data_IF_487116291042
#
_entry.id   IF_487116291042
#
_cell.length_a   1.000
_cell.length_b   1.000
_cell.length_c   1.000
_cell.angle_alpha   90.00
_cell.angle_beta   90.00
_cell.angle_gamma   90.00
#
_symmetry.space_group_name_H-M   'P 1'
#
loop_
_entity.id
_entity.type
_entity.pdbx_description
1 polymer ?
#
# COMPACT_ATOMS: atom_id res chain seq x y z
N UNK A 1 -18.26 -13.84 -10.52
CA UNK A 1 -17.04 -12.79 -10.22
C UNK A 1 -15.89 -13.78 -11.28
N UNK A 2 -14.87 -13.01 -11.56
CA UNK A 2 -14.18 -13.05 -13.24
C UNK A 2 -12.67 -12.45 -12.25
N UNK A 3 -12.52 -11.61 -11.05
CA UNK A 3 -11.02 -11.28 -9.79
C UNK A 3 -10.71 -12.40 -9.72
N UNK A 4 -10.75 -13.53 -9.48
CA UNK A 4 -10.51 -14.13 -8.45
C UNK A 4 -9.53 -15.67 -9.17
N UNK A 5 -10.68 -16.02 -10.52
CA UNK A 5 -9.12 -17.40 -11.46
C UNK A 5 -8.30 -15.99 -11.71
N UNK A 6 -8.16 -15.17 -12.64
CA UNK A 6 -6.99 -14.61 -12.67
C UNK A 6 -5.49 -14.70 -12.23
N UNK A 7 -5.80 -15.00 -10.80
CA UNK A 7 -4.64 -14.65 -9.58
C UNK A 7 -3.82 -15.74 -9.41
N UNK A 8 -4.33 -16.59 -10.15
CA UNK A 8 -3.47 -17.93 -9.75
C UNK A 8 -2.70 -18.35 -10.42
N UNK A 9 -2.99 -18.17 -11.97
CA UNK A 9 -1.79 -18.76 -12.94
C UNK A 9 -1.77 -17.26 -13.94
N UNK A 10 -0.45 -16.72 -13.67
CA UNK A 10 0.26 -15.83 -14.31
C UNK A 10 -0.84 -14.52 -14.46
N UNK A 11 -1.02 -13.66 -14.27
CA UNK A 11 -2.00 -12.56 -14.50
C UNK A 11 -0.82 -11.38 -15.08
N UNK A 12 -0.86 -11.78 -16.79
CA UNK A 12 0.41 -10.88 -17.46
C UNK A 12 -0.21 -9.38 -17.20
N UNK A 13 1.31 -9.11 -17.45
CA UNK A 13 1.30 -7.14 -17.12
C UNK A 13 0.05 -6.47 -17.93
N UNK A 14 -0.38 -6.83 -18.80
CA UNK A 14 -1.67 -6.06 -18.73
C UNK A 14 -3.11 -6.95 -18.55
N UNK A 15 -3.29 -7.20 -17.89
CA UNK A 15 -4.27 -7.90 -17.47
C UNK A 15 -4.06 -7.22 -15.37
N UNK A 16 -2.89 -7.39 -14.81
CA UNK A 16 -2.83 -6.28 -14.47
C UNK A 16 -3.39 -4.96 -14.26
N UNK A 17 -2.91 -4.19 -15.39
CA UNK A 17 -3.03 -3.03 -15.87
C UNK A 17 -4.92 -2.40 -16.28
N UNK A 18 -5.60 -3.73 -16.71
CA UNK A 18 -6.76 -3.70 -17.17
C UNK A 18 -7.20 -3.37 -15.78
N UNK A 19 -7.56 -4.71 -14.62
CA UNK A 19 -7.91 -4.46 -13.52
C UNK A 19 -7.48 -3.79 -12.91
N UNK A 20 -6.40 -3.40 -13.05
CA UNK A 20 -6.11 -1.88 -12.01
C UNK A 20 -6.81 -0.28 -13.18
N UNK A 21 -7.08 -0.55 -14.28
CA UNK A 21 -7.58 0.52 -14.97
C UNK A 21 -9.31 0.32 -14.28
N UNK A 22 -9.94 -0.70 -14.37
CA UNK A 22 -11.43 -0.95 -14.38
C UNK A 22 -11.56 -1.20 -12.59
N UNK A 23 -10.76 -1.44 -11.69
CA UNK A 23 -10.77 -0.85 -9.98
C UNK A 23 -10.67 0.25 -10.20
N UNK A 24 -9.59 1.27 -10.70
CA UNK A 24 -10.44 2.96 -11.00
C UNK A 24 -11.17 3.43 -11.11
N UNK A 25 -12.16 3.29 -12.16
CA UNK A 25 -13.19 3.70 -12.53
C UNK A 25 -13.97 3.02 -11.79
N UNK A 26 -14.79 1.86 -11.59
CA UNK A 26 -15.49 1.50 -10.71
C UNK A 26 -15.94 1.84 -9.40
N UNK A 27 -17.00 2.06 -8.99
CA UNK A 27 -17.25 2.21 -7.47
C UNK A 27 -17.90 0.88 -7.08
N UNK A 28 -16.71 0.35 -6.55
CA UNK A 28 -15.88 -0.80 -5.63
C UNK A 28 -15.81 -0.67 -4.27
N UNK A 29 -17.30 -1.57 -3.63
CA UNK A 29 -17.80 -1.67 -2.09
C UNK A 29 -16.37 -1.97 -1.49
N UNK A 30 -16.26 -0.94 -0.13
CA UNK A 30 -14.66 -0.77 0.30
C UNK A 30 -14.50 -2.67 0.69
N UNK A 31 -15.52 -3.50 1.28
CA UNK A 31 -15.39 -5.01 1.55
C UNK A 31 -14.62 -5.80 -0.01
N UNK A 32 -14.94 -5.78 -0.57
CA UNK A 32 -14.29 -6.25 -1.84
C UNK A 32 -12.98 -5.88 -1.64
N UNK A 33 -12.63 -4.36 -1.73
CA UNK A 33 -11.37 -4.07 -1.83
C UNK A 33 -10.32 -4.57 -1.06
N UNK A 34 -11.16 -4.80 0.61
CA UNK A 34 -10.34 -5.65 1.65
C UNK A 34 -9.92 -6.71 1.16
N UNK A 35 -10.67 -7.51 0.49
CA UNK A 35 -11.01 -8.85 0.31
C UNK A 35 -9.65 -8.85 -0.95
N UNK A 36 -9.35 -8.22 -1.64
CA UNK A 36 -8.67 -8.37 -2.82
C UNK A 36 -7.29 -8.15 -2.06
N UNK A 37 -7.11 -6.93 -1.60
CA UNK A 37 -5.85 -6.50 -1.07
C UNK A 37 -5.21 -7.68 0.03
N UNK A 38 -6.14 -8.34 0.94
CA UNK A 38 -5.66 -10.01 1.77
C UNK A 38 -5.22 -10.70 0.96
N UNK A 39 -5.39 -10.91 0.06
CA UNK A 39 -5.33 -12.12 -1.45
C UNK A 39 -4.12 -11.80 -1.58
N UNK A 40 -3.82 -10.43 -2.23
CA UNK A 40 -2.66 -9.89 -2.87
C UNK A 40 -1.38 -10.22 -1.79
N UNK A 41 -1.74 -9.66 -0.45
CA UNK A 41 -0.83 -10.08 0.37
C UNK A 41 -0.08 -11.57 0.46
N UNK A 42 -1.83 -12.65 0.38
CA UNK A 42 -1.14 -13.84 0.71
C UNK A 42 -0.85 -14.68 -0.56
N UNK A 43 -0.21 -14.03 -1.44
CA UNK A 43 -0.04 -15.30 -2.76
C UNK A 43 1.32 -15.40 -2.50
N UNK A 44 1.91 -16.87 -2.67
CA UNK A 44 3.41 -17.42 -2.78
C UNK A 44 3.39 -17.99 -4.28
N UNK A 45 4.38 -17.84 -5.27
CA UNK A 45 5.43 -17.00 -4.77
C UNK A 45 4.94 -15.67 -5.34
N UNK A 46 5.49 -14.42 -5.05
CA UNK A 46 5.34 -12.91 -5.49
C UNK A 46 6.02 -12.62 -7.04
N UNK A 47 5.35 -11.89 -7.26
CA UNK A 47 5.79 -11.51 -8.54
C UNK A 47 5.22 -10.02 -8.37
N UNK A 48 6.29 -9.28 -9.45
CA UNK A 48 5.77 -7.81 -9.92
C UNK A 48 4.60 -6.94 -10.10
N UNK A 49 3.90 -7.67 -10.25
CA UNK A 49 2.06 -7.61 -11.19
C UNK A 49 1.62 -7.42 -9.86
N UNK A 50 1.37 -8.42 -8.84
CA UNK A 50 1.38 -8.36 -7.62
C UNK A 50 1.12 -6.66 -6.73
N UNK A 51 2.48 -6.49 -7.00
CA UNK A 51 3.09 -4.91 -6.52
C UNK A 51 2.08 -3.59 -7.63
N UNK A 52 2.12 -4.37 -8.62
CA UNK A 52 1.39 -3.18 -9.21
C UNK A 52 -0.05 -3.11 -9.09
N UNK A 53 -0.89 -4.20 -9.25
CA UNK A 53 -2.29 -4.22 -8.44
C UNK A 53 -2.41 -3.72 -7.14
N UNK A 54 -2.03 -3.93 -6.28
CA UNK A 54 -1.87 -3.00 -4.77
C UNK A 54 -1.62 -1.92 -4.94
N UNK A 55 -0.64 -1.09 -5.84
CA UNK A 55 -0.33 0.04 -5.63
C UNK A 55 -1.91 0.26 -6.29
N UNK A 56 -2.09 0.29 -6.96
CA UNK A 56 -3.70 0.73 -8.07
C UNK A 56 -4.64 0.71 -6.73
N UNK A 57 -5.07 -0.63 -6.36
CA UNK A 57 -5.50 -0.43 -5.30
C UNK A 57 -5.76 0.54 -4.03
N UNK A 58 -4.55 1.03 -3.57
CA UNK A 58 -3.99 1.33 -2.61
C UNK A 58 -4.55 3.45 -3.02
N UNK A 59 -4.41 3.18 -4.53
CA UNK A 59 -4.28 4.28 -4.50
C UNK A 59 -5.86 5.15 -4.54
N UNK A 60 -7.10 4.33 -4.28
CA UNK A 60 -8.27 4.42 -4.25
C UNK A 60 -8.91 4.89 -2.98
N UNK A 61 -7.47 5.40 -1.99
CA UNK A 61 -7.50 6.04 -0.53
C UNK A 61 -9.19 5.57 -0.35
N UNK A 62 -9.12 4.40 0.11
CA UNK A 62 -10.59 3.66 0.69
C UNK A 62 -9.91 4.32 2.06
N UNK A 63 -11.16 3.61 2.66
CA UNK A 63 -10.96 3.31 4.56
C UNK A 63 -11.23 2.33 4.77
N UNK A 64 -10.05 1.28 4.79
CA UNK A 64 -9.27 0.33 4.92
C UNK A 64 -9.63 -0.44 6.45
N UNK A 65 -10.16 -1.28 6.99
CA UNK A 65 -10.12 -2.09 8.28
C UNK A 65 -9.04 -1.74 8.64
N UNK A 66 -8.70 -1.56 9.89
CA UNK A 66 -7.13 -1.72 10.68
C UNK A 66 -6.42 -2.89 10.36
N UNK A 67 -7.41 -4.07 10.30
CA UNK A 67 -6.47 -5.41 10.51
C UNK A 67 -6.32 -5.73 8.94
N UNK A 68 -6.58 -4.82 7.92
CA UNK A 68 -6.02 -4.62 6.59
C UNK A 68 -4.90 -4.27 6.24
N UNK A 69 -4.91 -3.17 6.84
CA UNK A 69 -3.38 -2.13 7.59
C UNK A 69 -2.02 -3.17 7.90
N UNK A 70 -2.93 -3.63 8.95
CA UNK A 70 -1.76 -4.51 9.88
C UNK A 70 -1.55 -5.79 8.57
N UNK A 71 -1.99 -6.25 7.70
CA UNK A 71 -1.76 -7.42 6.62
C UNK A 71 -0.57 -6.84 5.65
N UNK A 72 -0.90 -5.28 5.52
CA UNK A 72 -0.20 -4.57 4.84
C UNK A 72 1.27 -4.72 5.32
N UNK A 73 1.78 -3.96 6.75
CA UNK A 73 2.34 -3.77 7.03
C UNK A 73 3.51 -5.49 7.04
N UNK A 74 2.84 -6.00 7.70
CA UNK A 74 2.86 -7.77 7.71
C UNK A 74 3.46 -7.90 6.43
N UNK A 75 2.80 -8.04 5.17
CA UNK A 75 3.48 -7.89 3.83
C UNK A 75 4.83 -7.46 3.15
N UNK A 76 4.94 -6.42 3.84
CA UNK A 76 6.24 -5.47 3.28
C UNK A 76 7.27 -5.97 4.11
N UNK A 77 7.21 -5.81 5.49
CA UNK A 77 8.03 -6.54 6.19
C UNK A 77 8.26 -8.21 6.29
N UNK A 78 7.57 -8.97 5.53
CA UNK A 78 8.26 -10.06 5.07
C UNK A 78 9.23 -9.87 4.49
N UNK A 79 9.76 -9.04 3.14
CA UNK A 79 10.89 -8.56 2.63
C UNK A 79 12.00 -8.02 3.21
N UNK A 80 12.23 -7.77 4.36
CA UNK A 80 13.24 -7.90 4.97
C UNK A 80 14.04 -9.05 4.79
N UNK A 81 13.80 -10.46 4.95
CA UNK A 81 14.26 -11.30 4.56
C UNK A 81 14.87 -11.60 2.64
N UNK A 82 14.46 -11.03 2.46
CA UNK A 82 14.79 -11.12 0.63
C UNK A 82 16.09 -10.26 0.92
N UNK A 83 16.98 -11.26 -0.13
CA UNK A 83 18.43 -10.72 -0.14
C UNK A 83 18.62 -10.23 -1.61
N UNK A 84 17.70 -10.52 -2.62
CA UNK A 84 17.74 -10.14 -3.85
C UNK A 84 17.33 -8.72 -4.17
N UNK A 85 17.75 -7.92 -4.76
CA UNK A 85 17.33 -6.49 -5.34
C UNK A 85 15.76 -6.18 -5.73
N UNK A 86 14.96 -5.54 -4.86
CA UNK A 86 13.95 -5.38 -4.80
C UNK A 86 13.10 -4.74 -6.23
N UNK A 87 12.80 -4.58 -7.00
CA UNK A 87 12.13 -4.13 -8.57
C UNK A 87 11.44 -2.78 -8.28
N UNK A 88 11.53 -1.44 -8.69
CA UNK A 88 10.83 -0.46 -8.31
C UNK A 88 9.67 -0.49 -8.00
N UNK A 89 8.87 -1.52 -8.82
CA UNK A 89 7.65 -1.25 -8.95
C UNK A 89 6.97 -1.88 -7.37
N UNK A 90 7.66 -2.56 -6.89
CA UNK A 90 7.36 -2.76 -5.55
C UNK A 90 7.86 -1.70 -4.63
N UNK A 91 8.82 -0.93 -4.58
CA UNK A 91 8.80 0.49 -3.86
C UNK A 91 8.26 1.54 -4.31
N UNK A 92 7.75 1.37 -5.56
CA UNK A 92 6.41 2.38 -5.33
C UNK A 92 5.03 2.11 -5.08
N UNK A 93 4.82 0.71 -4.81
CA UNK A 93 3.77 -0.14 -3.62
C UNK A 93 3.97 0.33 -2.38
N UNK A 94 5.17 0.43 -2.00
CA UNK A 94 5.48 0.92 -0.71
C UNK A 94 5.51 2.14 -0.20
N UNK A 95 5.79 3.20 -1.15
CA UNK A 95 5.57 4.90 -1.37
C UNK A 95 3.59 5.06 -0.97
N UNK A 96 3.16 4.29 -2.22
CA UNK A 96 1.64 4.67 -2.15
C UNK A 96 1.20 3.85 -0.95
N UNK A 97 1.30 3.33 -0.50
CA UNK A 97 0.72 2.30 0.88
C UNK A 97 1.12 3.49 1.50
N UNK A 98 2.28 4.12 2.38
CA UNK A 98 2.85 5.32 3.36
C UNK A 98 1.69 6.52 2.82
N UNK A 99 2.18 7.14 1.92
CA UNK A 99 1.47 8.20 1.28
C UNK A 99 -0.38 7.93 1.31
N UNK A 100 -1.12 7.33 1.46
CA UNK A 100 -2.73 6.62 1.73
C UNK A 100 -2.77 6.82 3.33
N UNK A 101 -1.86 5.83 3.66
CA UNK A 101 -2.15 5.21 5.48
C UNK A 101 -0.91 5.65 6.55
N UNK A 102 -0.47 5.97 6.12
CA UNK A 102 0.91 7.12 7.36
C UNK A 102 -0.04 7.59 8.83
N UNK A 103 -1.03 7.87 8.33
CA UNK A 103 -2.05 8.40 9.88
C UNK A 103 -2.71 6.73 10.35
N UNK A 104 -2.67 6.20 9.59
CA UNK A 104 -3.43 4.56 10.50
C UNK A 104 -2.17 3.85 11.05
N UNK A 105 -0.87 4.14 10.47
CA UNK A 105 0.34 3.52 11.69
C UNK A 105 0.26 3.97 12.19
N UNK A 106 0.94 2.75 13.46
CA UNK A 106 1.04 2.75 15.03
C UNK A 106 3.00 3.21 14.94
N UNK A 107 3.49 3.31 15.77
CA UNK A 107 4.47 3.72 16.03
C UNK A 107 5.20 2.77 15.66
N UNK A 108 5.39 1.42 16.14
CA UNK A 108 5.61 -0.03 16.05
C UNK A 108 5.56 -0.44 14.39
N UNK A 109 4.96 -0.04 13.61
CA UNK A 109 4.29 -0.66 12.42
C UNK A 109 5.75 0.47 11.72
N UNK A 110 5.44 1.66 11.92
CA UNK A 110 6.38 3.24 11.78
C UNK A 110 7.62 2.10 11.73
N UNK A 111 7.85 1.85 12.94
CA UNK A 111 9.62 1.46 13.32
C UNK A 111 9.93 0.44 12.06
N UNK A 112 9.23 -0.53 12.11
CA UNK A 112 9.51 -1.57 11.10
C UNK A 112 9.61 -1.33 9.99
N UNK A 113 8.86 -0.58 8.97
CA UNK A 113 8.90 0.08 7.83
C UNK A 113 10.14 0.87 7.63
N UNK A 114 10.42 1.74 8.62
CA UNK A 114 12.21 2.64 8.34
C UNK A 114 12.91 1.19 8.54
N UNK A 115 13.07 0.17 9.02
CA UNK A 115 13.87 -0.50 9.02
C UNK A 115 14.06 -1.59 8.03
N UNK A 116 12.89 -2.12 7.45
CA UNK A 116 13.32 -2.41 6.11
C UNK A 116 13.61 -1.35 5.04
N UNK A 117 13.08 -0.56 5.21
CA UNK A 117 13.96 1.19 3.61
C UNK A 117 15.38 1.19 4.17
N UNK A 118 15.54 0.82 5.27
CA UNK A 118 17.37 0.62 5.53
C UNK A 118 17.76 -0.65 4.86
N UNK A 119 17.32 -1.56 5.11
CA UNK A 119 17.62 -2.78 4.01
C UNK A 119 17.50 -2.75 2.94
N UNK A 120 16.11 -2.47 2.42
CA UNK A 120 15.55 -2.15 0.72
C UNK A 120 15.72 -0.14 0.20
N UNK A 121 16.83 0.15 0.00
CA UNK A 121 16.73 1.06 -0.15
C UNK A 121 16.62 1.22 -2.02
N UNK A 122 16.10 2.46 -2.15
CA UNK A 122 16.15 3.09 -3.83
C UNK A 122 15.98 4.54 -4.32
N UNK A 123 17.14 4.77 -4.75
CA UNK A 123 17.48 6.58 -5.00
C UNK A 123 15.96 7.06 -5.35
N UNK A 124 15.47 6.58 -6.40
CA UNK A 124 14.73 7.35 -6.74
C UNK A 124 13.48 7.94 -5.73
N UNK A 125 12.90 6.98 -4.71
CA UNK A 125 11.51 7.03 -4.08
C UNK A 125 12.17 6.83 -2.78
N UNK A 126 13.03 6.33 -2.13
CA UNK A 126 13.71 5.86 -0.80
C UNK A 126 13.53 7.37 -0.10
N UNK A 127 13.66 8.60 -0.42
CA UNK A 127 13.65 9.82 0.68
C UNK A 127 12.39 9.57 0.30
N UNK A 128 11.41 10.13 -0.36
CA UNK A 128 9.97 10.35 -0.12
C UNK A 128 9.50 9.30 0.46
N UNK A 129 9.87 7.72 0.34
CA UNK A 129 8.89 7.00 1.37
C UNK A 129 9.33 7.08 3.21
N UNK A 130 10.39 7.46 3.17
CA UNK A 130 11.25 7.92 4.31
C UNK A 130 10.33 9.64 4.94
N UNK A 131 9.77 10.14 3.94
CA UNK A 131 9.54 11.53 4.35
C UNK A 131 8.10 11.24 4.77
N UNK A 132 7.80 10.22 3.66
CA UNK A 132 6.11 10.07 4.27
C UNK A 132 5.70 9.24 5.74
N UNK A 133 6.76 8.29 5.85
CA UNK A 133 6.66 7.28 7.35
C UNK A 133 6.74 8.48 8.24
N UNK A 134 7.75 9.29 7.98
CA UNK A 134 7.95 10.49 9.58
C UNK A 134 6.71 11.68 9.80
N UNK A 135 5.77 11.74 8.89
CA UNK A 135 4.78 12.14 8.98
C UNK A 135 3.86 11.97 10.06
N UNK A 136 3.83 13.39 10.88
CA UNK A 136 2.38 13.33 11.87
C UNK A 136 1.59 13.81 11.30
N UNK A 137 0.05 13.41 12.10
CA UNK A 137 -1.10 13.85 11.94
C UNK A 137 -0.95 15.33 12.24
N UNK A 138 -1.39 16.11 11.07
CA UNK A 138 -1.59 17.89 11.99
C UNK A 138 -2.50 17.99 12.48
N UNK A 139 -2.23 18.29 13.88
CA UNK A 139 -3.07 18.69 14.99
C UNK A 139 -4.49 19.31 14.56
N UNK A 140 -5.38 18.81 14.25
CA UNK A 140 -6.77 20.18 14.28
C UNK A 140 -7.12 21.10 14.89
N UNK A 141 -6.13 22.23 14.81
CA UNK A 141 -6.16 23.49 15.49
C UNK A 141 -7.70 24.32 15.27
N UNK A 142 -8.43 24.42 16.55
CA UNK A 142 -9.43 25.48 16.32
C UNK A 142 -9.62 26.42 15.45
N UNK A 143 -10.24 26.26 14.51
CA UNK A 143 -11.03 27.60 13.47
C UNK A 143 -12.15 28.10 13.93
N UNK A 144 -13.25 27.79 14.54
CA UNK A 144 -14.01 28.47 15.48
C UNK A 144 -14.20 29.21 16.60
N UNK A 145 -12.97 30.13 16.66
CA UNK A 145 -13.26 31.39 17.44
C UNK A 145 -12.46 32.51 16.92
N UNK A 146 -13.37 32.85 16.11
CA UNK A 146 -13.23 34.26 14.89
C UNK A 146 -14.44 34.94 14.16
N UNK A 147 -15.46 34.75 15.20
CA UNK A 147 -16.81 35.64 14.59
C UNK A 147 -17.82 35.72 15.36
N UNK A 148 -17.39 36.36 16.73
CA UNK A 148 -18.13 37.43 17.39
C UNK A 148 -16.95 38.50 18.06
N UNK A 149 -17.13 39.92 17.33
CA UNK A 149 -16.14 40.90 17.84
C UNK A 149 -16.96 42.30 17.15
#
# INVERSE_FOLDING_TARGET
GIVLPLAAESCTLREAMIIGSVLQKASVPVMHVAAVVVRLCGMTPWYGTTSIILAAVLNKKYALPVKVVEILVAHFCAFAAETMALPLVWHKALLVFVQRYKFELDADQKRRLKELLRVHWHDAVGLEIRREINASKPEQGDSEAMQIG
#
